data_IF_267190735731
#
_entry.id   IF_267190735731
#
_cell.length_a   1.000
_cell.length_b   1.000
_cell.length_c   1.000
_cell.angle_alpha   90.00
_cell.angle_beta   90.00
_cell.angle_gamma   90.00
#
_symmetry.space_group_name_H-M   'P 1'
#
loop_
_entity.id
_entity.type
_entity.pdbx_description
1 polymer ?
#
# COMPACT_ATOMS: atom_id res chain seq x y z
N UNK A 1 -6.47 -3.46 14.53
CA UNK A 1 -6.52 -1.87 15.27
C UNK A 1 -5.06 -1.88 15.83
N UNK A 2 -5.00 -1.04 16.94
CA UNK A 2 -4.44 -0.33 17.52
C UNK A 2 -4.25 1.01 18.00
N UNK A 3 -3.65 1.32 18.94
CA UNK A 3 -3.16 3.38 18.93
C UNK A 3 -2.03 3.90 18.08
N UNK A 4 -2.48 4.94 18.05
CA UNK A 4 -1.25 5.31 17.19
C UNK A 4 0.37 5.42 17.61
N UNK A 5 0.96 5.06 16.55
CA UNK A 5 2.42 4.35 16.47
C UNK A 5 2.63 3.01 16.71
N UNK A 6 1.18 2.22 16.93
CA UNK A 6 1.45 0.51 16.95
C UNK A 6 1.92 -0.15 15.32
N UNK A 7 2.20 0.78 14.23
CA UNK A 7 2.60 -0.10 13.66
C UNK A 7 1.56 -0.13 12.61
N UNK A 8 0.18 0.31 12.69
CA UNK A 8 -0.49 0.05 11.74
C UNK A 8 -0.16 0.13 10.25
N UNK A 9 0.19 1.41 9.94
CA UNK A 9 0.81 1.94 8.55
C UNK A 9 1.76 0.68 8.06
N UNK A 10 2.92 0.63 9.19
CA UNK A 10 4.17 0.36 8.52
C UNK A 10 3.52 -1.31 8.56
N UNK A 11 2.42 -1.95 8.83
CA UNK A 11 1.88 -3.52 8.03
C UNK A 11 1.43 -3.38 7.10
N UNK A 12 0.56 -2.43 6.80
CA UNK A 12 0.15 -1.13 5.29
C UNK A 12 1.18 -1.84 4.38
N UNK A 13 2.18 -1.03 4.75
CA UNK A 13 3.07 -0.75 3.62
C UNK A 13 4.59 -2.35 3.41
N UNK A 14 4.08 -2.82 4.09
CA UNK A 14 4.66 -4.09 4.31
C UNK A 14 4.18 -5.11 3.27
N UNK A 15 2.73 -5.25 3.51
CA UNK A 15 2.12 -6.33 2.67
C UNK A 15 2.00 -5.22 1.44
N UNK A 16 2.23 -4.40 0.80
CA UNK A 16 2.02 -3.73 -0.12
C UNK A 16 3.22 -4.02 -0.82
N UNK A 17 4.88 -3.94 -0.19
CA UNK A 17 5.89 -4.42 -0.88
C UNK A 17 5.75 -6.22 -0.46
N UNK A 18 5.38 -6.66 -0.35
CA UNK A 18 5.38 -8.39 -0.47
C UNK A 18 4.25 -8.88 -1.78
N UNK A 19 3.02 -8.01 -1.86
CA UNK A 19 2.19 -7.79 -2.65
C UNK A 19 3.37 -7.43 -4.07
N UNK A 20 4.21 -6.56 -4.22
CA UNK A 20 5.21 -6.73 -5.59
C UNK A 20 6.14 -7.32 -5.47
N UNK A 21 6.48 -8.15 -4.58
CA UNK A 21 7.86 -8.73 -4.58
C UNK A 21 9.28 -8.17 -4.01
N UNK A 22 9.06 -6.57 -3.47
CA UNK A 22 10.04 -5.88 -3.54
C UNK A 22 10.61 -4.91 -4.41
N UNK A 23 9.40 -4.51 -5.37
CA UNK A 23 9.88 -4.04 -6.64
C UNK A 23 10.13 -2.11 -6.62
N UNK A 24 11.40 -2.53 -6.69
CA UNK A 24 12.15 -0.79 -6.60
C UNK A 24 11.25 0.21 -6.48
N UNK A 25 10.55 0.48 -7.91
CA UNK A 25 9.81 1.81 -8.19
C UNK A 25 8.91 2.04 -6.50
N UNK A 26 8.17 0.71 -6.19
CA UNK A 26 7.07 0.44 -4.76
C UNK A 26 8.04 0.89 -3.80
N UNK A 27 8.95 0.39 -3.73
CA UNK A 27 9.46 0.74 -2.55
C UNK A 27 9.79 2.61 -2.26
N UNK A 28 10.17 3.20 -3.69
CA UNK A 28 10.49 4.36 -3.69
C UNK A 28 9.22 5.07 -3.71
N UNK A 29 8.15 4.65 -4.23
CA UNK A 29 6.72 5.19 -3.77
C UNK A 29 6.28 5.74 -2.17
N UNK A 30 7.00 4.15 -1.74
CA UNK A 30 6.43 4.39 -0.11
C UNK A 30 7.31 4.89 0.56
N UNK A 31 8.42 4.92 0.29
CA UNK A 31 9.43 6.31 0.96
C UNK A 31 9.17 7.76 0.68
N UNK A 32 8.51 8.12 -0.67
CA UNK A 32 8.09 9.27 -1.10
C UNK A 32 7.03 9.68 -0.45
N UNK A 33 5.95 9.26 0.25
CA UNK A 33 4.12 9.03 0.35
C UNK A 33 4.32 9.23 2.50
N UNK A 34 5.81 9.11 2.77
CA UNK A 34 6.23 9.56 4.29
C UNK A 34 6.62 11.22 4.05
N UNK A 35 6.26 11.95 3.11
CA UNK A 35 6.78 13.11 2.91
C UNK A 35 8.29 13.25 3.78
N UNK A 36 9.29 12.37 3.12
CA UNK A 36 10.52 12.26 3.93
C UNK A 36 11.25 12.76 2.22
N UNK A 37 10.78 14.25 2.31
CA UNK A 37 11.53 15.31 0.81
C UNK A 37 12.73 14.67 0.70
N UNK A 38 13.04 13.97 -0.18
CA UNK A 38 13.81 13.73 -0.84
C UNK A 38 14.56 15.08 -1.77
N UNK A 39 15.27 15.66 -0.74
CA UNK A 39 16.22 16.97 -1.25
C UNK A 39 16.77 16.69 -2.61
N UNK A 40 15.91 16.79 -3.99
CA UNK A 40 16.29 16.47 -5.03
C UNK A 40 17.52 18.16 -5.44
N UNK A 41 18.29 18.74 -4.41
CA UNK A 41 19.11 19.65 -4.46
C UNK A 41 20.74 19.02 -4.46
N UNK A 42 20.77 17.93 -3.55
CA UNK A 42 21.82 17.42 -3.52
C UNK A 42 22.08 16.48 -4.31
N UNK A 43 21.29 16.44 -5.47
CA UNK A 43 21.51 15.77 -6.86
C UNK A 43 22.57 16.56 -7.78
N UNK A 44 22.57 18.34 -7.30
CA UNK A 44 23.56 18.93 -8.35
C UNK A 44 24.73 19.07 -8.02
N UNK A 45 25.30 18.55 -6.77
CA UNK A 45 26.96 18.27 -6.47
C UNK A 45 27.67 17.25 -6.85
N UNK A 46 28.43 17.14 -7.80
CA UNK A 46 29.63 16.31 -8.56
C UNK A 46 30.14 15.45 -7.85
N UNK A 47 29.62 15.18 -6.31
CA UNK A 47 30.30 14.22 -5.62
C UNK A 47 28.82 13.62 -4.80
N UNK A 48 28.70 12.12 -6.28
CA UNK A 48 28.36 10.95 -6.04
C UNK A 48 29.02 10.18 -4.51
N UNK A 49 29.01 10.50 -3.49
CA UNK A 49 29.19 9.78 -2.40
C UNK A 49 27.90 8.44 -2.58
N UNK A 50 28.27 7.05 -2.20
CA UNK A 50 27.42 6.06 -1.85
C UNK A 50 26.54 6.65 -0.72
N UNK A 51 26.80 7.72 0.30
CA UNK A 51 26.11 7.67 1.68
C UNK A 51 24.98 8.60 0.79
N UNK A 52 24.94 9.30 0.40
CA UNK A 52 23.73 10.03 -0.93
C UNK A 52 22.63 9.26 -1.38
N UNK A 53 23.08 7.97 -2.30
CA UNK A 53 22.15 7.30 -2.96
C UNK A 53 21.34 6.95 -2.06
N UNK A 54 22.35 5.80 -1.05
CA UNK A 54 21.77 4.80 -0.15
C UNK A 54 20.46 5.77 1.36
N UNK A 55 20.73 6.57 1.24
CA UNK A 55 20.01 7.61 2.05
C UNK A 55 18.29 7.02 2.57
N UNK A 56 17.66 7.36 1.22
CA UNK A 56 16.39 6.79 1.50
C UNK A 56 16.23 5.40 1.80
N UNK A 57 16.81 4.51 1.24
CA UNK A 57 16.34 3.09 1.12
C UNK A 57 16.76 2.85 2.72
N UNK A 58 17.64 3.81 4.05
CA UNK A 58 17.89 3.88 5.22
C UNK A 58 16.15 3.48 5.74
N UNK A 59 15.31 4.51 5.74
CA UNK A 59 13.98 4.46 6.01
C UNK A 59 13.38 3.37 6.18
N UNK A 60 13.39 2.50 5.38
CA UNK A 60 12.66 1.45 5.29
C UNK A 60 12.95 -0.21 5.88
N UNK A 61 14.07 0.79 6.90
CA UNK A 61 15.16 -0.11 8.29
C UNK A 61 14.57 0.04 9.40
N UNK A 62 14.61 -0.61 10.92
CA UNK A 62 14.38 0.14 11.83
C UNK A 62 15.60 0.79 12.50
N UNK A 63 15.68 1.95 13.16
CA UNK A 63 16.54 3.06 13.37
C UNK A 63 16.78 4.00 12.17
N UNK A 64 16.31 3.82 11.09
CA UNK A 64 16.38 4.73 9.67
C UNK A 64 18.31 4.46 9.06
N UNK A 65 18.60 3.34 9.43
CA UNK A 65 20.49 2.92 9.41
C UNK A 65 20.13 2.05 8.33
N UNK A 66 20.81 1.66 7.20
CA UNK A 66 20.90 0.39 6.67
C UNK A 66 21.58 -0.58 7.39
N UNK A 67 21.25 -1.68 7.17
CA UNK A 67 21.78 -3.11 7.92
C UNK A 67 23.52 -3.12 7.22
N UNK A 68 23.92 -3.97 8.20
CA UNK A 68 25.86 -4.44 7.69
C UNK A 68 25.14 -5.20 6.63
N UNK A 69 26.40 -5.59 6.00
CA UNK A 69 26.13 -6.77 4.53
C UNK A 69 26.29 -8.14 5.58
N UNK A 70 25.61 -9.29 5.12
CA UNK A 70 25.00 -10.01 6.08
C UNK A 70 23.89 -10.15 7.30
N UNK A 71 23.98 -8.87 7.62
CA UNK A 71 22.86 -7.98 8.83
C UNK A 71 21.73 -8.76 8.89
N UNK A 72 20.66 -7.78 9.87
CA UNK A 72 19.33 -8.02 9.74
C UNK A 72 18.77 -7.71 7.86
N UNK A 73 17.48 -8.34 7.77
CA UNK A 73 17.07 -8.24 6.22
C UNK A 73 15.65 -8.15 6.72
N UNK A 74 14.62 -7.26 5.95
CA UNK A 74 13.32 -7.18 5.80
C UNK A 74 12.97 -8.49 5.98
N UNK A 75 11.98 -9.16 6.59
CA UNK A 75 11.32 -10.33 6.39
C UNK A 75 9.59 -10.12 6.38
N UNK A 76 9.03 -10.44 5.54
CA UNK A 76 7.79 -10.56 5.12
C UNK A 76 6.96 -11.80 4.21
N UNK A 77 6.43 -12.34 5.62
CA UNK A 77 5.91 -13.87 4.69
C UNK A 77 5.17 -14.77 6.29
N UNK A 78 4.74 -15.44 5.96
CA UNK A 78 4.07 -16.74 6.69
C UNK A 78 5.06 -17.52 7.49
N UNK A 79 4.64 -17.63 8.87
CA UNK A 79 5.41 -18.20 9.89
C UNK A 79 5.75 -19.63 9.74
N UNK A 80 5.17 -20.08 8.74
CA UNK A 80 5.07 -22.02 8.04
C UNK A 80 6.03 -22.07 7.61
N UNK A 81 5.98 -21.28 6.35
CA UNK A 81 6.59 -21.96 5.20
C UNK A 81 7.34 -20.70 4.66
N UNK A 82 8.89 -20.82 4.71
CA UNK A 82 9.96 -19.48 4.03
C UNK A 82 10.19 -19.50 2.76
N UNK A 83 9.54 -20.76 2.02
CA UNK A 83 9.35 -20.82 0.46
C UNK A 83 8.68 -19.66 -0.06
N UNK A 84 7.45 -18.85 0.91
CA UNK A 84 6.80 -17.72 0.56
C UNK A 84 7.26 -16.65 1.40
N UNK A 85 8.57 -16.42 1.72
CA UNK A 85 8.98 -15.29 2.30
C UNK A 85 9.51 -14.33 1.99
N UNK A 86 9.47 -13.00 1.80
CA UNK A 86 10.09 -12.33 0.52
C UNK A 86 11.11 -11.27 2.00
N UNK A 87 12.53 -11.49 1.30
CA UNK A 87 13.53 -11.17 1.97
C UNK A 87 14.46 -10.09 1.41
N UNK A 88 14.98 -9.01 2.08
CA UNK A 88 14.97 -7.94 0.83
C UNK A 88 16.43 -7.56 2.13
N UNK A 89 17.62 -7.66 1.69
CA UNK A 89 18.48 -7.77 2.24
C UNK A 89 19.70 -6.43 0.98
N UNK A 90 20.71 -6.28 2.25
CA UNK A 90 21.62 -5.23 2.13
C UNK A 90 22.68 -6.17 1.21
N UNK A 91 23.49 -6.58 0.05
CA UNK A 91 24.16 -6.83 -0.85
C UNK A 91 25.24 -6.04 -0.86
N UNK A 92 26.56 -6.80 -1.20
CA UNK A 92 27.71 -5.81 -2.07
C UNK A 92 28.41 -6.75 -3.10
N UNK A 93 28.55 -6.07 -4.22
CA UNK A 93 29.26 -6.84 -5.60
C UNK A 93 29.90 -6.33 -6.05
N UNK A 94 31.17 -7.13 -6.82
CA UNK A 94 31.82 -6.49 -7.81
C UNK A 94 31.73 -7.21 -8.86
N UNK A 95 32.19 -5.91 -9.87
CA UNK A 95 32.48 -6.05 -11.12
C UNK A 95 33.47 -7.05 -11.65
N UNK A 96 33.67 -8.16 -11.58
CA UNK A 96 34.67 -8.85 -12.58
C UNK A 96 34.61 -9.05 -14.29
N UNK A 97 35.32 -8.47 -15.00
CA UNK A 97 35.97 -9.13 -16.21
C UNK A 97 35.75 -10.44 -16.59
N UNK A 98 35.65 -11.56 -16.91
CA UNK A 98 35.56 -12.91 -17.36
C UNK A 98 36.88 -12.68 -18.78
N UNK A 99 37.06 -13.88 -19.07
CA UNK A 99 38.20 -14.14 -19.76
C UNK A 99 38.01 -13.99 -20.84
N UNK A 100 36.73 -13.70 -21.56
CA UNK A 100 36.17 -12.96 -22.68
C UNK A 100 35.77 -11.64 -22.78
N UNK A 101 36.51 -10.34 -21.62
CA UNK A 101 36.11 -9.26 -21.50
C UNK A 101 34.64 -9.02 -21.17
N UNK A 102 33.66 -9.96 -20.44
CA UNK A 102 32.14 -9.91 -20.10
C UNK A 102 32.56 -9.47 -18.92
N UNK A 103 31.48 -8.34 -18.41
CA UNK A 103 31.42 -7.99 -16.98
C UNK A 103 30.41 -8.98 -16.20
N UNK A 104 30.89 -9.48 -15.30
CA UNK A 104 29.80 -10.15 -14.29
C UNK A 104 30.17 -9.85 -13.31
N UNK A 105 28.90 -9.77 -12.21
CA UNK A 105 28.50 -9.54 -11.33
C UNK A 105 28.78 -10.54 -9.86
N UNK A 106 29.46 -10.65 -9.29
CA UNK A 106 30.28 -11.84 -8.41
C UNK A 106 29.73 -11.02 -7.09
N UNK A 107 28.79 -11.39 -6.43
CA UNK A 107 28.59 -11.25 -4.94
C UNK A 107 29.61 -11.28 -3.68
N UNK A 108 29.92 -10.22 -3.08
CA UNK A 108 31.25 -10.38 -1.84
C UNK A 108 30.79 -10.55 -1.00
N UNK A 109 30.82 -11.69 0.34
CA UNK A 109 30.84 -11.40 1.54
C UNK A 109 31.39 -10.36 2.62
N UNK A 110 30.92 -10.31 3.45
CA UNK A 110 31.95 -9.05 4.57
C UNK A 110 33.30 -8.66 4.40
N UNK A 111 33.50 -10.61 4.89
CA UNK A 111 34.87 -11.07 5.06
C UNK A 111 35.65 -10.60 3.98
N UNK A 112 34.87 -10.71 2.68
CA UNK A 112 36.14 -10.61 1.29
C UNK A 112 36.27 -8.95 1.18
N UNK A 113 35.84 -8.08 2.24
CA UNK A 113 35.72 -6.58 1.14
C UNK A 113 37.01 -6.42 2.16
N UNK A 114 38.24 -5.76 1.52
CA UNK A 114 39.35 -4.94 1.85
C UNK A 114 39.85 -3.83 1.27
N UNK A 115 40.04 -3.13 1.88
CA UNK A 115 39.93 -1.35 1.61
C UNK A 115 40.68 -1.56 -0.01
N UNK A 116 41.30 -2.63 -0.44
CA UNK A 116 42.17 -2.40 -1.49
C UNK A 116 40.86 -2.54 -2.97
N UNK A 117 39.81 -3.13 -2.92
CA UNK A 117 38.88 -3.03 -4.08
C UNK A 117 38.26 -2.00 -4.06
N UNK A 118 38.44 -1.42 -5.55
CA UNK A 118 38.38 -0.41 -6.59
C UNK A 118 36.61 -0.07 -6.81
N UNK A 119 36.04 -1.53 -6.96
CA UNK A 119 34.61 -1.82 -7.17
C UNK A 119 33.83 -2.06 -6.78
N UNK A 120 33.26 -2.16 -5.51
CA UNK A 120 32.28 -2.84 -4.70
C UNK A 120 31.21 -1.58 -4.82
N UNK A 121 30.24 -2.31 -5.90
CA UNK A 121 28.59 -1.78 -5.62
C UNK A 121 27.74 -2.35 -4.74
N UNK A 122 26.94 -1.42 -3.71
CA UNK A 122 25.64 -2.08 -2.88
C UNK A 122 24.58 -1.58 -3.80
N UNK A 123 23.85 -3.14 -3.78
CA UNK A 123 22.70 -3.00 -3.57
C UNK A 123 21.55 -3.51 -2.75
N UNK A 124 20.13 -3.51 -3.00
CA UNK A 124 19.04 -4.14 -1.86
C UNK A 124 19.01 -5.49 -2.92
N UNK A 125 18.91 -6.78 -2.61
CA UNK A 125 18.11 -7.72 -2.80
C UNK A 125 17.36 -8.04 -2.56
N UNK A 126 16.13 -8.45 -3.23
CA UNK A 126 14.78 -8.84 -3.00
C UNK A 126 14.43 -10.64 -3.50
N UNK A 127 14.61 -11.61 -2.81
CA UNK A 127 14.30 -12.68 -2.87
C UNK A 127 13.19 -13.33 -2.51
N UNK A 128 12.46 -14.01 -2.70
CA UNK A 128 11.65 -14.89 -2.16
C UNK A 128 11.78 -16.60 -2.42
N UNK A 129 11.98 -17.52 -1.27
CA UNK A 129 12.34 -18.29 -1.20
C UNK A 129 13.70 -18.80 -1.58
N UNK A 130 14.17 -19.37 -3.17
CA UNK A 130 15.27 -19.31 -3.86
C UNK A 130 15.40 -18.55 -5.13
N UNK A 131 14.30 -18.14 -5.30
CA UNK A 131 13.88 -16.85 -6.23
C UNK A 131 14.70 -15.28 -5.85
N UNK A 132 15.22 -15.09 -7.03
CA UNK A 132 15.83 -13.48 -7.18
C UNK A 132 14.71 -12.98 -7.57
N UNK A 133 13.74 -12.19 -6.95
CA UNK A 133 12.64 -10.94 -8.11
C UNK A 133 13.30 -9.73 -8.20
N UNK A 134 14.19 -9.24 -7.35
CA UNK A 134 14.43 -7.68 -7.78
C UNK A 134 16.38 -7.21 -7.29
N UNK A 135 16.63 -6.90 -8.29
CA UNK A 135 18.26 -6.39 -7.33
C UNK A 135 17.80 -4.86 -7.95
N UNK A 136 18.34 -4.03 -6.67
CA UNK A 136 17.96 -2.82 -6.41
C UNK A 136 19.45 -1.81 -6.32
N UNK A 137 20.38 -1.37 -7.89
CA UNK A 137 21.88 -0.90 -7.17
C UNK A 137 21.57 0.57 -6.81
N UNK A 138 22.14 0.95 -6.05
CA UNK A 138 21.83 1.99 -5.20
C UNK A 138 21.63 3.47 -6.42
N UNK A 139 23.25 3.00 -7.01
CA UNK A 139 23.67 3.85 -8.29
C UNK A 139 22.68 4.27 -9.15
N UNK A 140 21.64 3.59 -9.42
CA UNK A 140 20.44 3.68 -10.60
C UNK A 140 19.24 3.68 -9.93
N UNK A 141 19.06 3.86 -8.69
CA UNK A 141 17.84 3.29 -8.33
C UNK A 141 17.01 4.78 -8.09
N UNK A 142 18.00 5.71 -8.51
CA UNK A 142 17.52 7.36 -8.10
C UNK A 142 17.29 8.09 -9.80
N UNK A 143 17.57 7.30 -10.46
CA UNK A 143 17.00 7.69 -12.13
C UNK A 143 15.85 7.04 -12.89
N UNK A 144 14.67 7.43 -12.80
CA UNK A 144 13.67 6.61 -13.41
C UNK A 144 13.66 6.43 -14.74
N UNK A 145 14.08 6.85 -15.34
CA UNK A 145 14.54 6.93 -16.98
C UNK A 145 15.02 5.40 -16.90
N UNK A 146 16.25 4.98 -16.34
CA UNK A 146 17.04 3.73 -15.78
C UNK A 146 16.25 2.51 -16.07
N UNK A 147 15.17 3.35 -14.76
CA UNK A 147 14.45 1.55 -14.38
C UNK A 147 13.54 0.94 -15.31
N UNK A 148 12.89 1.99 -16.38
CA UNK A 148 13.04 1.34 -17.16
C UNK A 148 12.97 -0.01 -18.24
N UNK A 149 14.45 0.16 -17.94
CA UNK A 149 15.66 -1.02 -18.58
C UNK A 149 15.44 -1.96 -17.90
N UNK A 150 15.17 -2.36 -16.89
CA UNK A 150 14.54 -3.69 -16.66
C UNK A 150 13.43 -4.81 -16.67
N UNK A 151 13.45 -5.27 -17.86
CA UNK A 151 12.04 -6.00 -18.03
C UNK A 151 11.78 -6.94 -16.48
N UNK A 152 10.98 -6.58 -15.99
CA UNK A 152 9.97 -7.19 -14.89
C UNK A 152 9.88 -8.51 -15.24
N UNK A 153 10.74 -9.21 -14.47
CA UNK A 153 10.39 -10.74 -14.22
C UNK A 153 9.07 -10.47 -14.42
N UNK A 154 8.31 -12.22 -15.12
CA UNK A 154 6.62 -11.96 -15.27
C UNK A 154 5.79 -12.06 -14.31
N UNK A 155 4.52 -11.31 -14.99
CA UNK A 155 4.12 -10.78 -14.08
C UNK A 155 3.54 -11.74 -12.34
N UNK A 156 4.52 -11.64 -11.05
CA UNK A 156 3.99 -12.41 -10.06
C UNK A 156 3.72 -12.13 -9.03
N UNK A 157 3.26 -10.60 -9.56
CA UNK A 157 2.68 -9.78 -8.32
C UNK A 157 1.47 -10.11 -7.81
N UNK A 158 1.02 -10.03 -6.87
CA UNK A 158 -0.59 -9.92 -6.64
C UNK A 158 -1.14 -8.76 -6.42
N UNK A 159 -2.38 -9.05 -7.58
CA UNK A 159 -2.98 -7.86 -7.98
C UNK A 159 -3.77 -7.44 -6.84
N UNK A 160 -3.09 -5.46 -6.76
CA UNK A 160 -3.71 -4.99 -5.47
C UNK A 160 -3.82 -3.52 -5.44
N UNK A 161 -4.53 -3.41 -4.55
CA UNK A 161 -4.84 -1.60 -4.55
C UNK A 161 -4.71 -1.38 -2.89
N UNK A 162 -3.79 -0.12 -2.79
CA UNK A 162 -3.89 0.65 -1.42
C UNK A 162 -5.16 2.09 -1.49
N UNK A 163 -5.86 1.65 -0.63
CA UNK A 163 -6.42 3.30 -0.50
C UNK A 163 -5.92 4.01 0.88
N UNK A 164 -5.23 4.96 0.63
CA UNK A 164 -4.29 5.45 1.77
C UNK A 164 -5.12 6.39 2.99
N UNK A 165 -5.11 7.21 3.56
CA UNK A 165 -5.52 7.77 4.51
C UNK A 165 -6.20 8.80 4.06
N UNK A 166 -4.98 9.75 2.54
CA UNK A 166 -5.37 10.97 2.24
C UNK A 166 -6.55 10.48 1.02
N UNK A 167 -6.78 9.16 0.80
CA UNK A 167 -7.74 9.07 -0.19
C UNK A 167 -6.69 8.32 -1.84
N UNK A 168 -7.26 8.01 -2.71
CA UNK A 168 -6.32 7.67 -3.74
C UNK A 168 -5.75 9.26 -4.69
N UNK A 169 -4.94 9.35 -5.01
CA UNK A 169 -4.38 10.20 -5.86
C UNK A 169 -5.29 10.83 -6.81
N UNK A 170 -5.28 11.60 -7.66
CA UNK A 170 -6.23 12.39 -8.89
C UNK A 170 -5.34 11.36 -10.26
N UNK A 171 -4.14 10.83 -10.26
CA UNK A 171 -4.00 9.81 -11.50
C UNK A 171 -4.30 8.60 -11.05
N UNK A 172 -4.14 7.84 -9.98
CA UNK A 172 -4.75 6.24 -10.14
C UNK A 172 -6.66 6.38 -9.79
N UNK A 173 -6.77 7.33 -9.05
CA UNK A 173 -8.29 7.56 -9.17
C UNK A 173 -8.81 7.11 -10.74
N UNK A 174 -8.41 8.68 -11.80
CA UNK A 174 -8.86 8.51 -12.82
C UNK A 174 -8.69 6.86 -13.59
N UNK A 175 -7.74 6.49 -13.47
CA UNK A 175 -7.08 5.23 -14.09
C UNK A 175 -8.15 4.29 -13.72
N UNK A 176 -8.14 4.28 -12.40
CA UNK A 176 -9.45 3.08 -11.82
C UNK A 176 -10.42 3.09 -12.46
N UNK A 177 -11.34 4.45 -12.37
CA UNK A 177 -12.63 5.05 -13.14
C UNK A 177 -12.75 4.18 -14.43
N UNK A 178 -11.41 4.28 -15.26
CA UNK A 178 -11.30 4.24 -16.77
C UNK A 178 -11.30 2.82 -16.99
N UNK A 179 -10.82 1.61 -16.22
CA UNK A 179 -11.13 0.59 -15.67
C UNK A 179 -12.35 -0.15 -16.11
N UNK A 180 -13.27 0.23 -15.58
CA UNK A 180 -14.78 0.09 -15.18
C UNK A 180 -16.03 0.88 -15.85
N UNK A 181 -15.38 2.05 -16.45
CA UNK A 181 -16.60 2.84 -16.98
C UNK A 181 -17.13 1.94 -18.26
N UNK A 182 -18.77 2.27 -18.59
CA UNK A 182 -19.44 1.32 -19.10
C UNK A 182 -19.45 0.07 -19.09
N UNK A 183 -19.06 -0.43 -18.14
CA UNK A 183 -19.04 -1.91 -17.54
C UNK A 183 -20.39 -2.07 -16.32
N UNK A 184 -20.31 -3.32 -15.66
CA UNK A 184 -21.31 -3.87 -15.33
C UNK A 184 -20.45 -3.24 -13.84
N UNK A 185 -19.23 -2.96 -13.71
CA UNK A 185 -18.34 -2.83 -12.27
C UNK A 185 -18.62 -1.34 -12.12
N UNK A 186 -19.01 -0.60 -12.96
CA UNK A 186 -19.70 0.65 -12.86
C UNK A 186 -20.91 1.02 -11.85
N UNK A 187 -21.73 -0.16 -12.53
CA UNK A 187 -23.04 -0.19 -11.88
C UNK A 187 -23.28 -0.41 -10.71
N UNK A 188 -22.26 -1.48 -10.13
CA UNK A 188 -22.21 -2.24 -8.93
C UNK A 188 -21.54 -0.76 -8.39
N UNK A 189 -20.48 0.12 -8.62
CA UNK A 189 -20.15 1.25 -7.90
C UNK A 189 -21.02 2.09 -7.35
N UNK A 190 -22.16 2.60 -8.54
CA UNK A 190 -22.91 3.43 -8.64
C UNK A 190 -23.91 2.64 -7.58
N UNK A 191 -23.98 1.30 -7.27
CA UNK A 191 -25.52 0.74 -6.54
C UNK A 191 -25.21 0.90 -4.68
N UNK A 192 -23.32 0.71 -4.60
CA UNK A 192 -22.88 0.76 -3.49
C UNK A 192 -23.34 2.05 -2.71
N UNK A 193 -23.06 3.62 -3.81
CA UNK A 193 -23.23 4.74 -3.68
C UNK A 193 -24.28 5.36 -3.02
N UNK A 194 -25.61 4.71 -3.54
CA UNK A 194 -27.19 4.29 -3.57
C UNK A 194 -27.11 3.73 -1.91
N UNK A 195 -26.60 3.10 -1.46
CA UNK A 195 -27.02 1.93 0.07
C UNK A 195 -26.88 3.64 0.54
N UNK A 196 -25.81 4.31 0.68
CA UNK A 196 -25.59 5.79 1.80
C UNK A 196 -26.69 6.61 1.34
N UNK A 197 -26.56 6.90 0.05
CA UNK A 197 -27.83 8.23 -0.54
C UNK A 197 -28.05 7.68 -1.95
N UNK A 198 -29.74 7.27 -1.45
CA UNK A 198 -30.78 6.75 -2.51
C UNK A 198 -30.99 7.57 -3.69
N UNK A 199 -30.44 9.39 -3.40
CA UNK A 199 -30.94 9.88 -4.29
C UNK A 199 -30.13 9.61 -5.74
N UNK A 200 -28.97 9.17 -5.63
CA UNK A 200 -27.51 8.89 -6.59
C UNK A 200 -27.90 8.36 -7.69
N UNK A 201 -28.29 8.94 -8.75
CA UNK A 201 -28.57 7.85 -10.06
C UNK A 201 -27.50 7.61 -10.97
N UNK A 202 -26.27 8.30 -11.13
CA UNK A 202 -25.39 8.37 -11.61
C UNK A 202 -23.91 9.07 -11.14
N UNK A 203 -23.13 8.72 -11.47
CA UNK A 203 -21.47 9.34 -11.55
C UNK A 203 -20.80 9.43 -13.08
N UNK A 204 -20.06 10.22 -13.08
CA UNK A 204 -19.15 10.58 -14.10
C UNK A 204 -17.62 11.60 -13.66
N UNK A 205 -16.53 11.06 -14.39
CA UNK A 205 -15.28 11.81 -14.54
C UNK A 205 -15.40 12.93 -15.46
N UNK A 206 -15.79 14.02 -14.90
CA UNK A 206 -15.42 15.59 -16.09
C UNK A 206 -13.92 15.96 -16.03
N UNK A 207 -13.22 16.43 -16.79
CA UNK A 207 -12.19 17.29 -17.07
C UNK A 207 -12.89 18.37 -16.30
N UNK A 208 -11.69 19.17 -15.35
CA UNK A 208 -11.25 20.75 -15.54
C UNK A 208 -12.36 21.99 -16.06
N UNK A 209 -13.57 21.93 -15.75
CA UNK A 209 -14.04 23.22 -16.68
C UNK A 209 -13.45 24.15 -16.52
N UNK A 210 -12.31 24.45 -15.87
CA UNK A 210 -11.64 26.07 -15.72
C UNK A 210 -10.91 26.28 -17.17
N UNK A 211 -10.73 25.41 -18.08
CA UNK A 211 -9.82 25.70 -19.43
C UNK A 211 -8.75 25.47 -19.39
N UNK A 212 -7.44 25.30 -18.66
CA UNK A 212 -6.45 25.38 -18.64
C UNK A 212 -5.97 23.79 -18.56
N UNK A 213 -5.69 23.74 -20.03
CA UNK A 213 -5.34 22.75 -20.54
C UNK A 213 -3.79 22.13 -20.26
N UNK A 214 -3.97 22.06 -19.36
CA UNK A 214 -2.74 21.00 -18.47
C UNK A 214 -2.67 19.81 -19.30
N UNK A 215 -1.45 19.40 -19.69
CA UNK A 215 -1.28 17.64 -19.86
C UNK A 215 -1.75 16.76 -18.54
N UNK A 216 -1.82 17.35 -17.45
CA UNK A 216 -2.53 16.88 -15.64
C UNK A 216 -3.99 17.33 -16.03
N UNK A 217 -4.77 17.46 -16.78
CA UNK A 217 -6.09 17.65 -16.30
C UNK A 217 -6.58 17.32 -15.36
N UNK A 218 -6.72 17.50 -13.84
CA UNK A 218 -7.61 16.78 -12.74
C UNK A 218 -9.32 16.63 -13.23
N UNK A 219 -9.68 15.50 -12.92
CA UNK A 219 -10.76 15.13 -13.08
C UNK A 219 -11.60 14.95 -12.12
N UNK A 220 -12.73 15.15 -12.42
CA UNK A 220 -13.93 15.77 -10.88
C UNK A 220 -15.07 14.74 -10.85
N UNK A 221 -14.96 13.91 -10.05
CA UNK A 221 -16.49 12.99 -10.06
C UNK A 221 -17.57 13.58 -9.92
N UNK A 222 -18.54 13.73 -10.91
CA UNK A 222 -20.04 14.39 -10.72
C UNK A 222 -20.70 13.39 -10.91
N UNK A 223 -21.99 13.67 -9.24
CA UNK A 223 -23.11 12.94 -9.58
C UNK A 223 -24.24 13.28 -10.25
N UNK A 224 -25.21 12.53 -10.82
CA UNK A 224 -26.70 13.23 -10.63
C UNK A 224 -26.96 12.97 -10.15
N UNK A 225 -27.81 13.69 -9.67
CA UNK A 225 -29.14 13.97 -8.26
C UNK A 225 -30.18 14.20 -8.73
N UNK A 226 -31.13 13.01 -8.12
CA UNK A 226 -32.48 13.16 -8.14
C UNK A 226 -33.13 14.18 -7.83
N UNK A 227 -33.63 14.79 -8.68
CA UNK A 227 -34.70 16.12 -8.56
C UNK A 227 -33.92 17.43 -8.99
N UNK A 228 -32.20 17.21 -8.76
CA UNK A 228 -31.17 17.80 -9.04
C UNK A 228 -31.04 18.61 -10.73
N UNK A 229 -31.38 19.37 -11.81
CA UNK A 229 -31.02 19.60 -12.89
C UNK A 229 -29.58 19.32 -13.17
N UNK A 230 -29.04 20.26 -12.04
CA UNK A 230 -27.40 20.52 -12.26
C UNK A 230 -26.35 19.50 -12.01
N UNK A 231 -25.24 19.26 -12.32
CA UNK A 231 -24.91 18.14 -12.09
C UNK A 231 -23.68 18.64 -11.18
N UNK A 232 -23.67 17.88 -10.21
CA UNK A 232 -23.38 18.18 -8.76
C UNK A 232 -21.91 17.00 -8.45
N UNK A 233 -20.68 18.39 -8.03
CA UNK A 233 -19.11 17.66 -7.33
C UNK A 233 -19.75 16.60 -6.42
N UNK A 234 -19.11 15.38 -6.66
CA UNK A 234 -19.32 14.47 -5.18
C UNK A 234 -18.72 15.12 -4.08
N UNK A 235 -17.83 15.81 -4.00
CA UNK A 235 -17.25 16.48 -2.93
C UNK A 235 -18.33 17.04 -2.05
N UNK A 236 -19.41 17.54 -3.22
CA UNK A 236 -20.16 18.64 -2.08
C UNK A 236 -21.24 17.59 -0.94
N UNK A 237 -20.96 16.36 -1.55
CA UNK A 237 -21.97 15.47 -0.79
C UNK A 237 -21.07 14.38 0.93
N UNK A 238 -20.18 15.51 0.73
CA UNK A 238 -18.80 15.19 2.22
C UNK A 238 -17.75 14.19 1.89
N UNK A 239 -16.97 14.49 2.70
CA UNK A 239 -15.62 13.83 2.62
C UNK A 239 -16.08 12.43 2.63
N UNK A 240 -17.05 12.05 3.73
CA UNK A 240 -17.28 10.37 3.81
C UNK A 240 -17.52 9.70 2.26
N UNK A 241 -18.63 10.42 1.79
CA UNK A 241 -19.27 10.26 0.12
C UNK A 241 -17.67 9.86 -0.46
N UNK A 242 -17.08 11.19 -0.36
CA UNK A 242 -15.98 10.88 -1.53
C UNK A 242 -14.88 9.71 -1.06
N UNK A 243 -15.08 9.19 0.38
CA UNK A 243 -14.25 8.33 1.13
C UNK A 243 -14.59 6.93 0.87
N UNK A 244 -16.09 6.45 0.68
CA UNK A 244 -16.62 5.31 0.28
C UNK A 244 -16.24 5.13 -1.08
N UNK A 245 -16.54 6.60 -1.78
CA UNK A 245 -16.29 6.05 -3.64
C UNK A 245 -14.56 5.63 -3.62
N UNK A 246 -13.53 6.53 -3.42
CA UNK A 246 -12.43 5.38 -3.34
C UNK A 246 -12.31 4.67 -2.65
N UNK A 247 -12.68 3.79 -1.62
CA UNK A 247 -12.82 2.56 -1.48
C UNK A 247 -13.49 1.46 -2.21
N UNK A 248 -14.71 2.01 -2.57
CA UNK A 248 -15.39 0.69 -3.46
C UNK A 248 -15.05 1.00 -4.79
N UNK A 249 -14.54 1.75 -5.19
CA UNK A 249 -13.58 1.97 -6.87
C UNK A 249 -12.49 1.08 -6.79
N UNK A 250 -11.23 1.19 -5.25
CA UNK A 250 -10.44 0.58 -5.44
C UNK A 250 -10.51 -0.90 -5.30
N UNK A 251 -11.70 -1.41 -4.45
CA UNK A 251 -12.76 -2.94 -4.21
C UNK A 251 -12.66 -3.46 -5.60
N UNK A 252 -13.28 -2.82 -6.72
CA UNK A 252 -13.71 -3.18 -7.70
C UNK A 252 -12.75 -3.53 -8.66
N UNK A 253 -11.75 -2.83 -8.47
CA UNK A 253 -10.33 -3.39 -9.92
C UNK A 253 -9.46 -4.33 -9.39
N UNK A 254 -9.70 -4.51 -8.10
CA UNK A 254 -8.99 -5.65 -7.75
C UNK A 254 -9.06 -7.36 -7.51
N UNK A 255 -10.08 -7.50 -7.98
CA UNK A 255 -10.61 -8.78 -8.13
C UNK A 255 -9.67 -10.24 -8.72
N UNK A 256 -9.95 -11.09 -7.08
CA UNK A 256 -8.59 -11.74 -7.05
C UNK A 256 -7.80 -11.45 -6.84
N UNK A 257 -7.56 -10.48 -5.61
CA UNK A 257 -6.04 -9.87 -5.06
C UNK A 257 -6.52 -9.67 -3.69
N UNK A 258 -5.49 -8.40 -3.86
CA UNK A 258 -5.62 -7.54 -2.21
C UNK A 258 -5.96 -6.00 -2.43
N UNK A 259 -6.87 -5.96 -1.52
CA UNK A 259 -7.29 -4.58 -0.98
C UNK A 259 -6.13 -3.79 0.55
N UNK A 260 -5.98 -3.22 0.41
CA UNK A 260 -5.18 -2.84 1.33
C UNK A 260 -6.09 -1.07 2.14
N UNK A 261 -5.95 -0.85 2.93
CA UNK A 261 -6.72 0.60 3.38
C UNK A 261 -6.07 0.71 4.82
N UNK A 262 -6.06 1.76 4.64
CA UNK A 262 -5.15 2.51 5.48
C UNK A 262 -6.19 3.59 6.15
N UNK A 263 -6.92 3.94 7.90
CA UNK A 263 -7.43 4.40 8.09
C UNK A 263 -9.00 4.39 7.36
N UNK A 264 -9.58 3.02 7.30
CA UNK A 264 -11.07 2.90 7.45
C UNK A 264 -11.63 3.81 7.14
N UNK A 265 -12.04 4.49 8.41
CA UNK A 265 -13.24 5.26 9.38
C UNK A 265 -12.82 6.76 8.67
N UNK A 266 -11.77 7.29 8.16
CA UNK A 266 -11.61 8.44 7.60
C UNK A 266 -12.22 9.22 6.84
N UNK A 267 -12.97 10.26 6.78
CA UNK A 267 -13.98 10.66 6.48
C UNK A 267 -15.45 10.10 6.64
N UNK A 268 -15.66 9.18 7.19
CA UNK A 268 -17.10 8.52 7.49
C UNK A 268 -17.75 9.15 8.75
N UNK A 269 -18.84 9.34 8.77
CA UNK A 269 -19.86 9.30 9.92
C UNK A 269 -19.98 7.95 10.63
N UNK A 270 -19.40 7.98 11.72
CA UNK A 270 -20.05 6.85 12.58
C UNK A 270 -21.01 5.97 12.70
N UNK A 271 -22.13 6.25 12.43
CA UNK A 271 -23.70 5.79 11.60
C UNK A 271 -23.43 5.21 10.66
N UNK A 272 -22.68 5.38 9.23
CA UNK A 272 -22.75 4.88 8.38
C UNK A 272 -21.79 3.37 8.35
N UNK A 273 -20.74 3.68 9.53
CA UNK A 273 -19.58 2.21 9.49
C UNK A 273 -20.25 0.90 9.29
N UNK A 274 -21.44 0.33 9.83
CA UNK A 274 -21.69 -0.88 9.47
C UNK A 274 -22.23 -1.09 8.35
N UNK A 275 -23.24 -0.15 7.69
CA UNK A 275 -23.64 -0.74 6.72
C UNK A 275 -22.23 -0.14 5.31
N UNK A 276 -21.44 0.65 5.33
CA UNK A 276 -20.15 0.27 4.41
C UNK A 276 -19.25 -1.02 4.65
N UNK A 277 -19.15 -1.35 6.27
CA UNK A 277 -18.25 -2.37 6.56
C UNK A 277 -19.24 -3.74 5.64
N UNK A 278 -20.81 -4.23 5.79
CA UNK A 278 -21.71 -5.07 5.19
C UNK A 278 -21.43 -4.98 3.75
N UNK A 279 -20.97 -3.42 2.97
CA UNK A 279 -21.09 -3.65 1.22
C UNK A 279 -19.82 -4.07 1.37
N UNK A 280 -18.78 -3.60 1.81
CA UNK A 280 -17.50 -3.67 1.45
C UNK A 280 -16.77 -5.60 1.77
N UNK A 281 -17.54 -5.62 2.51
CA UNK A 281 -17.37 -7.71 3.45
C UNK A 281 -18.38 -8.35 1.73
N UNK A 282 -19.21 -8.09 1.75
CA UNK A 282 -20.13 -8.59 0.95
C UNK A 282 -19.46 -8.81 -1.01
N UNK A 283 -18.74 -7.31 -1.23
CA UNK A 283 -18.26 -7.15 -2.11
C UNK A 283 -17.00 -8.45 -2.61
N UNK A 284 -16.26 -8.53 -1.57
CA UNK A 284 -14.80 -8.71 -1.04
C UNK A 284 -15.10 -10.26 -1.39
N UNK A 285 -16.09 -11.24 -0.72
CA UNK A 285 -16.83 -12.05 -1.14
C UNK A 285 -16.83 -12.71 -2.50
N UNK A 286 -17.86 -11.89 -3.49
CA UNK A 286 -18.28 -11.95 -4.69
C UNK A 286 -17.06 -11.57 -5.69
N UNK A 287 -15.86 -11.03 -5.12
CA UNK A 287 -14.93 -10.62 -6.17
C UNK A 287 -14.11 -11.46 -5.78
N UNK A 288 -14.01 -11.78 -4.52
CA UNK A 288 -12.42 -13.04 -4.06
C UNK A 288 -11.55 -11.94 -4.22
N UNK A 289 -11.68 -11.44 -2.68
CA UNK A 289 -10.76 -10.30 -2.48
C UNK A 289 -10.43 -10.31 -1.16
N UNK A 290 -9.21 -10.43 -0.80
CA UNK A 290 -8.97 -10.05 0.58
C UNK A 290 -8.49 -8.71 0.97
N UNK A 291 -9.09 -8.36 2.39
CA UNK A 291 -9.34 -6.69 2.72
C UNK A 291 -8.46 -6.98 3.92
N UNK A 292 -7.59 -5.82 3.85
CA UNK A 292 -7.29 -5.42 5.23
C UNK A 292 -6.77 -4.36 5.23
N UNK A 293 -7.39 -4.61 6.09
CA UNK A 293 -8.22 -2.51 6.76
C UNK A 293 -7.36 -2.12 8.38
N UNK A 294 -6.64 -1.07 8.42
CA UNK A 294 -6.49 -0.25 9.65
C UNK A 294 -7.54 0.32 10.33
N UNK A 295 -7.55 0.34 11.72
CA UNK A 295 -8.72 1.20 12.50
C UNK A 295 -8.07 1.84 13.82
N UNK A 296 -8.26 3.00 14.09
CA UNK A 296 -8.01 3.33 15.58
C UNK A 296 -9.25 3.61 16.09
N UNK A 297 -10.36 3.47 15.45
CA UNK A 297 -11.76 4.54 16.02
C UNK A 297 -12.64 3.39 16.73
N UNK A 298 -12.82 3.75 17.93
CA UNK A 298 -13.80 2.61 18.51
C UNK A 298 -15.28 2.48 17.83
N UNK A 299 -16.00 3.60 17.36
CA UNK A 299 -17.05 3.57 16.37
C UNK A 299 -17.06 2.78 15.33
N UNK A 300 -16.20 2.64 14.35
CA UNK A 300 -15.22 1.92 13.45
C UNK A 300 -15.28 0.16 13.65
N UNK A 301 -14.79 0.32 14.95
CA UNK A 301 -14.67 -1.36 15.63
C UNK A 301 -16.00 -1.94 15.82
N UNK A 302 -17.05 -1.62 16.43
CA UNK A 302 -18.72 -1.45 16.74
C UNK A 302 -19.04 -1.80 15.45
N UNK A 303 -19.15 -1.10 14.21
CA UNK A 303 -19.74 -1.16 13.00
C UNK A 303 -19.02 -2.14 12.22
N UNK A 304 -17.64 -2.65 12.21
CA UNK A 304 -17.00 -3.92 12.12
C UNK A 304 -17.76 -5.32 12.36
N UNK A 305 -17.59 -4.86 13.97
CA UNK A 305 -18.38 -6.24 14.19
C UNK A 305 -20.05 -6.58 14.61
N UNK A 306 -20.84 -5.35 14.18
CA UNK A 306 -22.51 -5.32 13.59
C UNK A 306 -21.88 -6.31 12.34
N UNK A 307 -21.00 -5.87 11.65
CA UNK A 307 -21.58 -6.58 10.26
C UNK A 307 -20.84 -7.91 10.31
N UNK A 308 -19.14 -7.83 11.14
CA UNK A 308 -18.96 -9.54 11.06
C UNK A 308 -19.58 -10.66 12.14
N UNK A 309 -20.42 -10.20 12.90
CA UNK A 309 -21.67 -10.90 13.58
C UNK A 309 -22.72 -11.54 13.21
N UNK A 310 -22.93 -11.16 11.90
CA UNK A 310 -23.26 -11.97 10.76
C UNK A 310 -22.70 -13.04 9.72
N UNK A 311 -21.80 -13.22 10.34
CA UNK A 311 -21.48 -14.06 9.14
C UNK A 311 -19.94 -13.78 9.87
N UNK A 312 -19.85 -15.16 10.73
CA UNK A 312 -18.37 -14.97 11.76
C UNK A 312 -17.32 -15.36 10.76
N UNK A 313 -17.13 -16.26 9.31
CA UNK A 313 -16.50 -16.54 8.95
C UNK A 313 -15.92 -15.80 8.08
N UNK A 314 -16.50 -14.38 7.80
CA UNK A 314 -16.02 -13.53 6.90
C UNK A 314 -14.80 -12.79 7.36
N UNK A 315 -14.53 -12.81 8.49
CA UNK A 315 -13.69 -11.79 8.84
C UNK A 315 -12.69 -12.20 10.51
N UNK A 316 -11.80 -11.55 10.45
CA UNK A 316 -10.80 -11.06 11.64
C UNK A 316 -10.52 -10.35 11.95
N UNK A 317 -10.18 -10.45 13.52
CA UNK A 317 -10.28 -8.80 14.01
C UNK A 317 -8.39 -9.09 15.03
N UNK A 318 -7.73 -8.20 14.47
CA UNK A 318 -6.23 -8.42 15.46
C UNK A 318 -5.80 -6.96 16.05
N UNK A 319 -5.49 -7.04 16.83
CA UNK A 319 -5.31 -5.70 17.74
C UNK A 319 -3.68 -5.71 17.36
N UNK A 320 -2.86 -4.57 17.61
CA UNK A 320 -0.99 -4.34 17.40
C UNK A 320 -1.10 -3.52 18.55
N UNK A 321 -0.22 -3.84 19.81
CA UNK A 321 0.40 -3.33 20.62
C UNK A 321 1.78 -2.97 20.53
N UNK A 322 2.24 -2.03 20.81
CA UNK A 322 3.51 -1.60 21.25
C UNK A 322 4.20 -2.16 22.58
N UNK A 323 4.90 -3.39 22.33
CA UNK A 323 5.76 -4.14 23.62
C UNK A 323 7.04 -3.19 23.72
N UNK A 324 7.45 -2.61 24.93
CA UNK A 324 8.96 -1.85 24.91
C UNK A 324 10.11 -2.54 25.01
N UNK A 325 9.57 -4.34 24.98
CA UNK A 325 10.85 -5.33 25.36
C UNK A 325 10.77 -6.40 23.94
N UNK A 326 9.65 -6.29 23.69
CA UNK A 326 9.55 -7.82 22.25
C UNK A 326 9.11 -6.85 20.98
N UNK A 327 8.96 -5.49 20.62
CA UNK A 327 8.27 -4.82 19.99
C UNK A 327 7.33 -4.56 19.39
N UNK A 328 6.80 -5.41 18.67
CA UNK A 328 5.23 -5.54 18.34
C UNK A 328 4.42 -7.08 18.75
N UNK A 329 3.31 -6.94 19.59
CA UNK A 329 2.38 -7.61 20.27
C UNK A 329 1.24 -7.96 19.11
N UNK A 330 0.62 -8.81 18.87
CA UNK A 330 -0.80 -9.22 18.42
C UNK A 330 -1.28 -10.15 18.94
N UNK A 331 -2.16 -9.38 19.19
CA UNK A 331 -3.94 -9.92 20.02
C UNK A 331 -4.74 -10.44 18.86
N UNK A 332 -5.47 -11.34 18.85
CA UNK A 332 -6.51 -11.83 17.61
C UNK A 332 -7.77 -12.00 18.87
N UNK A 333 -8.82 -11.89 18.42
CA UNK A 333 -9.98 -11.48 19.14
C UNK A 333 -11.19 -12.57 18.35
N UNK A 334 -11.76 -13.13 18.88
CA UNK A 334 -12.52 -13.55 18.20
C UNK A 334 -14.51 -13.21 18.21
N UNK A 335 -15.26 -13.36 17.88
CA UNK A 335 -16.45 -12.18 17.57
C UNK A 335 -17.16 -12.20 19.14
N UNK A 336 -17.04 -13.42 19.62
CA UNK A 336 -17.65 -12.78 21.04
C UNK A 336 -16.91 -11.89 21.92
N UNK A 337 -15.25 -12.77 22.36
CA UNK A 337 -14.33 -11.79 23.04
C UNK A 337 -14.44 -10.47 22.60
N UNK A 338 -14.71 -10.05 20.70
CA UNK A 338 -14.85 -8.92 20.64
C UNK A 338 -16.10 -7.58 20.77
N UNK A 339 -16.72 -8.67 21.10
CA UNK A 339 -18.50 -8.13 21.92
C UNK A 339 -18.49 -7.69 22.78
N UNK A 340 -18.33 -9.06 24.10
CA UNK A 340 -17.37 -8.78 25.43
C UNK A 340 -16.88 -7.06 25.88
N UNK A 341 -15.76 -7.34 25.09
CA UNK A 341 -15.06 -5.84 24.84
C UNK A 341 -15.60 -4.80 24.78
N UNK A 342 -16.55 -4.65 23.66
CA UNK A 342 -17.45 -3.57 23.20
C UNK A 342 -18.54 -3.29 24.13
N UNK A 343 -18.89 -4.29 24.64
CA UNK A 343 -20.28 -3.75 25.90
C UNK A 343 -19.20 -3.55 27.56
N UNK A 344 -18.32 -4.49 27.41
CA UNK A 344 -17.67 -3.89 28.64
C UNK A 344 -16.68 -2.39 28.79
N UNK A 345 -16.80 -2.14 27.32
CA UNK A 345 -15.95 -0.65 27.57
C UNK A 345 -14.58 -0.94 27.48
N UNK A 346 -13.77 -1.91 27.17
CA UNK A 346 -12.44 -2.25 27.13
C UNK A 346 -12.44 -1.81 26.29
N UNK A 347 -10.79 -1.21 26.36
CA UNK A 347 -9.75 -0.48 25.58
C UNK A 347 -9.50 -1.73 24.19
N UNK A 348 -10.23 -1.61 22.90
CA UNK A 348 -9.87 -2.62 22.04
C UNK A 348 -8.32 -2.20 20.74
N UNK A 349 -8.20 -1.08 21.11
CA UNK A 349 -7.59 -0.03 20.01
C UNK A 349 -6.14 0.29 20.89
#
# INVERSE_FOLDING_TARGET
VGKNNSGKSCLIEALQIYAVKGNPQNLIEIISARDEEWDSSLSKTNEFSVQNATLPFSYLFHGFALPEIGGEAIEIGTLEDDSQTLKIALKAFQIVEDEEGRRKRTSVEKEDISDDYVDIQFALEATQGKERCHHIPFNSALNPMRNRLYPGHKNLNINHQVVPTSNLNDEIFSQLWDNINLTDLEDEVISCLKIIDPKIEGIALVGDLNGKISRKSKRIPIIRYKGIKERIPLKTMGDGMTRLFHIILALVNVKNGLLLIDEFENGLHWSSHPTVWNTVIRLAKELNIQIIATTHSRDCIKGFHEAWASDISSASFYRLEADPLKGQKVIRYSCETLSDAIETEVEVR
#
